data_IF_700471469478
#
_entry.id   IF_700471469478
#
_cell.length_a   1.000
_cell.length_b   1.000
_cell.length_c   1.000
_cell.angle_alpha   90.00
_cell.angle_beta   90.00
_cell.angle_gamma   90.00
#
_symmetry.space_group_name_H-M   'P 1'
#
loop_
_entity.id
_entity.type
_entity.pdbx_description
1 polymer ?
#
# COMPACT_ATOMS: atom_id res chain seq x y z
N UNK A 1 -3.84 23.05 20.58
CA UNK A 1 -2.74 22.16 20.35
C UNK A 1 -1.86 22.80 20.40
N UNK A 2 -0.50 22.46 20.37
CA UNK A 2 0.79 22.94 19.72
C UNK A 2 1.11 22.41 18.20
N UNK A 3 1.54 23.03 17.14
CA UNK A 3 1.41 22.20 15.88
C UNK A 3 2.36 21.19 16.14
N UNK A 4 3.89 21.25 16.55
CA UNK A 4 4.60 20.55 16.82
C UNK A 4 3.48 19.00 17.50
N UNK A 5 2.91 18.79 18.29
CA UNK A 5 2.14 18.01 18.95
C UNK A 5 1.01 17.69 17.99
N UNK A 6 0.17 18.22 17.11
CA UNK A 6 -0.31 17.81 16.29
C UNK A 6 0.26 17.03 15.13
N UNK A 7 1.69 17.46 14.75
CA UNK A 7 2.45 16.80 13.81
C UNK A 7 2.79 15.47 14.02
N UNK A 8 3.14 15.00 15.30
CA UNK A 8 3.30 13.71 15.93
C UNK A 8 2.03 12.88 15.70
N UNK A 9 0.99 13.65 16.07
CA UNK A 9 0.41 12.16 16.13
C UNK A 9 -0.32 11.75 14.88
N UNK A 10 -0.60 13.07 13.62
CA UNK A 10 -0.42 12.79 12.29
C UNK A 10 0.23 11.29 11.99
N UNK A 11 1.84 11.65 12.23
CA UNK A 11 2.75 10.71 12.43
C UNK A 11 2.60 9.51 12.63
N UNK A 12 2.21 9.53 13.53
CA UNK A 12 2.17 8.25 14.72
C UNK A 12 1.26 7.25 14.41
N UNK A 13 -0.20 8.39 13.72
CA UNK A 13 -1.66 6.89 13.74
C UNK A 13 -1.26 6.57 11.78
N UNK A 14 -0.85 7.37 10.94
CA UNK A 14 -0.33 7.12 9.78
C UNK A 14 0.71 6.06 9.67
N UNK A 15 1.66 6.16 10.79
CA UNK A 15 2.58 5.29 10.39
C UNK A 15 1.92 3.90 10.72
N UNK A 16 1.12 4.00 11.90
CA UNK A 16 0.20 2.68 12.22
C UNK A 16 -0.25 2.21 11.21
N UNK A 17 -0.98 2.57 10.41
CA UNK A 17 -2.00 2.12 9.32
C UNK A 17 -1.32 1.54 8.59
N UNK A 18 -0.02 2.47 7.90
CA UNK A 18 0.91 1.15 6.88
C UNK A 18 1.81 0.11 7.49
N UNK A 19 1.60 0.41 8.84
CA UNK A 19 2.06 -0.95 9.57
C UNK A 19 1.59 -2.20 9.32
N UNK A 20 -0.13 -1.56 9.90
CA UNK A 20 -1.50 -2.71 9.34
C UNK A 20 -1.42 -2.76 8.02
N UNK A 21 -1.38 -2.22 7.17
CA UNK A 21 -1.90 -2.33 5.62
C UNK A 21 -0.78 -3.70 5.40
N UNK A 22 0.55 -3.66 5.47
CA UNK A 22 1.76 -4.05 5.40
C UNK A 22 1.51 -5.49 5.68
N UNK A 23 1.43 -5.72 7.44
CA UNK A 23 1.21 -6.95 7.77
C UNK A 23 -0.67 -7.63 6.65
N UNK A 24 -1.67 -7.09 6.71
CA UNK A 24 -2.49 -7.26 6.06
C UNK A 24 -2.06 -7.58 4.37
N UNK A 25 -1.18 -7.34 3.67
CA UNK A 25 -0.64 -7.33 2.45
C UNK A 25 0.20 -8.83 2.47
N UNK A 26 1.21 -8.96 3.57
CA UNK A 26 1.69 -10.33 3.82
C UNK A 26 0.30 -11.34 4.05
N UNK A 27 -0.65 -11.59 4.42
CA UNK A 27 -1.60 -12.59 5.38
C UNK A 27 -2.45 -12.78 3.76
N UNK A 28 -2.78 -11.29 3.19
CA UNK A 28 -3.58 -11.93 1.43
C UNK A 28 -2.03 -12.26 0.05
N UNK A 29 -0.87 -12.08 0.63
CA UNK A 29 -0.21 -12.67 -0.73
C UNK A 29 -0.01 -14.00 -0.47
N UNK A 30 0.35 -15.28 -1.29
CA UNK A 30 0.09 -16.48 -1.34
C UNK A 30 1.92 -16.87 -1.49
N UNK A 31 2.63 -15.82 -1.24
CA UNK A 31 4.29 -16.10 -0.48
C UNK A 31 4.02 -15.31 0.80
N UNK A 32 5.04 -15.34 1.60
CA UNK A 32 5.86 -14.69 3.03
C UNK A 32 6.71 -13.94 2.56
N UNK A 33 6.36 -12.88 2.86
CA UNK A 33 7.24 -11.65 1.97
C UNK A 33 8.33 -11.08 2.77
N UNK A 34 8.71 -11.48 4.22
CA UNK A 34 9.96 -10.97 4.85
C UNK A 34 10.49 -12.57 4.30
N UNK A 35 10.29 -13.26 4.43
CA UNK A 35 11.09 -14.52 4.28
C UNK A 35 11.78 -14.09 2.48
N UNK A 36 10.98 -13.73 1.59
CA UNK A 36 11.47 -13.64 0.70
C UNK A 36 12.37 -12.49 0.31
N UNK A 37 12.31 -11.50 0.87
CA UNK A 37 12.90 -10.49 1.08
C UNK A 37 14.29 -10.51 1.72
N UNK A 38 14.29 -11.25 2.51
CA UNK A 38 15.55 -11.80 3.20
C UNK A 38 16.20 -12.52 2.08
N UNK A 39 15.89 -13.12 1.67
CA UNK A 39 16.51 -14.21 0.22
C UNK A 39 16.62 -13.33 -0.83
N UNK A 40 16.50 -12.06 -0.62
CA UNK A 40 16.79 -11.16 -2.11
C UNK A 40 16.27 -10.54 -3.10
N UNK A 41 14.48 -10.90 -2.56
CA UNK A 41 13.98 -11.41 -3.88
C UNK A 41 13.06 -10.15 -4.04
N UNK A 42 13.91 -9.05 -5.60
CA UNK A 42 13.82 -7.74 -5.48
C UNK A 42 12.58 -7.82 -6.14
N UNK A 43 11.66 -8.41 -6.96
CA UNK A 43 9.88 -8.37 -7.14
C UNK A 43 9.44 -8.72 -5.84
N UNK A 44 9.48 -9.31 -4.88
CA UNK A 44 8.74 -9.01 -3.67
C UNK A 44 8.98 -7.49 -2.92
N UNK A 45 10.27 -6.62 -2.98
CA UNK A 45 10.33 -6.23 -2.56
C UNK A 45 9.72 -4.82 -3.23
N UNK A 46 9.93 -4.69 -4.57
CA UNK A 46 9.15 -3.87 -5.23
C UNK A 46 7.74 -3.77 -5.26
N UNK A 47 7.02 -5.31 -5.26
CA UNK A 47 5.55 -5.40 -4.83
C UNK A 47 5.21 -4.60 -3.62
N UNK A 48 5.76 -4.75 -2.43
CA UNK A 48 5.81 -4.67 -0.83
C UNK A 48 5.98 -3.19 -1.34
N UNK A 49 7.13 -2.36 -1.78
CA UNK A 49 7.20 -1.34 -1.49
C UNK A 49 6.41 -0.22 -2.59
N UNK A 50 5.58 -0.66 -3.86
CA UNK A 50 4.70 0.08 -4.26
C UNK A 50 3.64 -0.10 -3.22
N UNK A 51 2.92 -1.15 -2.95
CA UNK A 51 1.87 -1.05 -1.62
C UNK A 51 2.08 0.23 -0.41
N UNK A 52 3.57 0.32 -0.02
CA UNK A 52 3.68 1.23 0.95
C UNK A 52 3.92 2.52 0.63
N UNK A 53 3.73 3.05 -0.70
CA UNK A 53 4.45 4.39 -1.31
C UNK A 53 3.15 4.62 -1.26
N UNK A 54 2.18 3.47 -2.34
CA UNK A 54 0.87 4.12 -2.14
C UNK A 54 -0.13 4.06 -1.21
N UNK A 55 0.35 4.02 -0.02
CA UNK A 55 -0.38 4.25 1.03
C UNK A 55 0.07 5.45 1.88
N UNK A 56 1.23 5.77 1.90
CA UNK A 56 1.59 6.60 2.00
C UNK A 56 1.25 7.90 1.33
N UNK A 57 0.95 7.82 -0.13
CA UNK A 57 0.15 8.79 -1.06
C UNK A 57 -1.21 8.98 -0.84
N UNK A 58 -1.91 8.19 -0.15
CA UNK A 58 -3.42 8.01 0.28
C UNK A 58 -3.25 8.62 1.72
N UNK A 59 -2.22 8.61 2.42
CA UNK A 59 -2.53 9.28 3.76
C UNK A 59 -2.42 10.64 3.68
N UNK A 60 -1.08 10.73 2.61
CA UNK A 60 -0.64 12.55 2.63
C UNK A 60 -1.89 13.43 1.77
N UNK A 61 -2.92 12.63 0.96
CA UNK A 61 -4.01 13.10 0.78
C UNK A 61 -5.38 13.52 1.58
N UNK A 62 -5.35 12.33 2.86
CA UNK A 62 -6.29 12.19 3.75
C UNK A 62 -5.50 13.39 4.73
N UNK A 63 -3.87 13.55 5.12
CA UNK A 63 -4.00 14.66 5.90
C UNK A 63 -4.03 15.83 5.28
N UNK A 64 -3.67 16.13 4.10
CA UNK A 64 -4.02 17.94 3.38
C UNK A 64 -5.31 17.91 3.45
N UNK A 65 -6.16 16.45 3.23
CA UNK A 65 -7.63 17.58 2.75
C UNK A 65 -8.61 17.48 3.89
N UNK A 66 -8.05 16.41 5.13
CA UNK A 66 -9.13 16.65 6.28
C UNK A 66 -8.87 17.45 7.37
N UNK A 67 -9.76 18.68 8.01
CA UNK A 67 -9.45 19.35 9.17
C UNK A 67 -9.46 18.27 10.19
N UNK A 68 -9.97 17.12 10.53
CA UNK A 68 -10.17 16.46 11.75
C UNK A 68 -9.01 15.07 11.83
N UNK A 69 -8.82 14.16 12.49
CA UNK A 69 -7.73 13.96 12.84
C UNK A 69 -8.26 12.21 12.62
N UNK A 70 -9.27 12.07 12.56
CA UNK A 70 -10.57 11.23 13.11
C UNK A 70 -10.65 10.72 11.40
N UNK A 71 -11.26 11.72 10.56
CA UNK A 71 -11.58 11.46 9.44
C UNK A 71 -10.40 11.14 8.42
N UNK A 72 -9.33 12.03 8.86
CA UNK A 72 -7.82 11.42 8.08
C UNK A 72 -7.52 10.11 8.21
N UNK A 73 -7.72 9.41 9.56
CA UNK A 73 -7.85 7.92 9.93
C UNK A 73 -8.54 7.07 9.10
N UNK A 74 -10.17 7.70 8.87
CA UNK A 74 -11.49 6.48 7.93
C UNK A 74 -10.71 6.65 6.54
N UNK A 75 -10.53 8.12 6.08
CA UNK A 75 -10.25 8.35 4.77
C UNK A 75 -8.67 7.30 4.88
N UNK A 76 -8.00 7.58 5.43
CA UNK A 76 -6.60 6.63 5.10
C UNK A 76 -7.01 5.14 5.28
N UNK A 77 -7.43 4.49 6.49
CA UNK A 77 -7.94 3.48 5.84
C UNK A 77 -8.53 2.55 4.77
N UNK A 78 -9.74 3.22 4.86
CA UNK A 78 -10.20 2.68 3.40
C UNK A 78 -9.58 3.11 2.77
N UNK A 79 -9.11 4.03 2.03
CA UNK A 79 -8.01 4.07 0.54
C UNK A 79 -7.08 3.02 0.85
N UNK A 80 -6.43 2.75 2.08
CA UNK A 80 -5.62 1.40 1.99
C UNK A 80 -6.04 0.39 1.56
N UNK A 81 -7.39 0.00 2.60
CA UNK A 81 -8.25 -1.47 1.84
C UNK A 81 -8.41 -1.24 0.85
N UNK A 82 -8.85 -0.03 0.00
CA UNK A 82 -9.01 -0.41 -1.38
C UNK A 82 -8.05 -0.56 -2.80
N UNK A 83 -6.86 -0.13 -1.80
CA UNK A 83 -5.48 -0.34 -2.63
C UNK A 83 -5.22 -1.68 -2.70
N UNK A 84 -5.77 -2.17 -1.36
CA UNK A 84 -5.13 -3.95 -1.36
C UNK A 84 -5.82 -4.72 -2.34
N UNK A 85 -7.21 -3.83 -2.21
CA UNK A 85 -8.06 -4.89 -3.28
C UNK A 85 -8.21 -4.77 -5.00
N UNK A 86 -7.14 -3.71 -5.07
CA UNK A 86 -6.74 -3.25 -6.11
C UNK A 86 -5.54 -4.57 -6.59
N UNK A 87 -4.84 -4.55 -5.68
CA UNK A 87 -3.84 -5.49 -6.05
C UNK A 87 -4.15 -7.00 -6.16
N UNK A 88 -5.83 -7.20 -5.38
CA UNK A 88 -6.27 -8.46 -5.55
C UNK A 88 -7.03 -8.45 -7.43
N UNK A 89 -7.64 -7.50 -7.48
CA UNK A 89 -7.98 -6.93 -9.02
C UNK A 89 -7.03 -7.47 -9.82
N UNK A 90 -5.73 -6.95 -9.78
CA UNK A 90 -4.81 -7.41 -10.59
C UNK A 90 -4.62 -8.75 -10.85
N UNK A 91 -4.47 -9.40 -9.96
CA UNK A 91 -4.45 -10.92 -9.91
C UNK A 91 -5.45 -11.70 -11.08
N UNK A 92 -6.96 -10.80 -10.24
CA UNK A 92 -8.32 -11.68 -11.44
C UNK A 92 -8.02 -10.71 -12.71
N UNK A 93 -7.40 -9.70 -13.06
CA UNK A 93 -7.98 -9.44 -14.64
C UNK A 93 -6.97 -9.70 -15.29
N UNK A 94 -5.67 -10.59 -14.70
CA UNK A 94 -4.59 -10.87 -15.56
C UNK A 94 -4.80 -12.71 -15.42
N UNK A 95 -5.88 -13.57 -15.97
CA UNK A 95 -5.75 -14.43 -15.70
C UNK A 95 -4.78 -15.54 -16.51
N UNK A 96 -4.45 -15.32 -17.28
CA UNK A 96 -3.07 -15.66 -18.05
C UNK A 96 -1.50 -15.61 -17.17
N UNK A 97 -1.61 -14.81 -16.20
CA UNK A 97 -0.38 -14.25 -15.67
C UNK A 97 -0.42 -14.66 -14.31
N UNK A 98 -0.43 -15.58 -13.60
CA UNK A 98 -0.39 -15.41 -11.84
C UNK A 98 0.34 -14.78 -11.47
N UNK A 99 0.56 -13.44 -11.19
CA UNK A 99 1.03 -12.23 -10.71
C UNK A 99 1.64 -12.08 -9.18
N UNK A 100 1.05 -13.08 -8.69
CA UNK A 100 1.12 -13.30 -7.02
C UNK A 100 2.57 -14.45 -7.13
N UNK A 101 1.89 -15.48 -8.25
CA UNK A 101 3.34 -16.62 -8.16
C UNK A 101 4.67 -16.12 -8.68
N UNK A 102 4.17 -14.89 -9.74
CA UNK A 102 5.46 -14.57 -10.52
C UNK A 102 6.67 -13.60 -9.64
N UNK A 103 6.01 -12.35 -8.95
CA UNK A 103 6.53 -12.11 -7.95
C UNK A 103 7.18 -13.30 -7.03
N UNK A 104 6.77 -13.91 -6.53
CA UNK A 104 7.20 -15.03 -5.74
C UNK A 104 8.07 -16.17 -5.44
N UNK A 105 8.28 -16.00 -7.41
CA UNK A 105 9.40 -16.89 -8.20
C UNK A 105 11.00 -15.74 -8.53
N UNK A 106 10.61 -14.63 -8.06
CA UNK A 106 11.55 -13.44 -8.22
C UNK A 106 11.30 -12.90 -9.72
N UNK A 107 10.41 -12.95 -10.38
CA UNK A 107 9.84 -12.38 -11.62
C UNK A 107 10.51 -10.69 -11.54
N UNK A 108 11.18 -9.99 -11.75
CA UNK A 108 11.34 -8.64 -11.58
C UNK A 108 9.98 -7.67 -12.70
N UNK A 109 10.23 -8.05 -13.70
CA UNK A 109 9.39 -7.19 -14.25
C UNK A 109 7.85 -7.53 -13.63
N UNK A 110 7.58 -8.84 -13.28
CA UNK A 110 5.71 -8.78 -12.86
C UNK A 110 5.99 -7.84 -11.59
N UNK A 111 6.81 -7.87 -10.71
CA UNK A 111 7.30 -6.58 -9.25
C UNK A 111 7.20 -5.52 -9.33
N UNK A 112 7.71 -5.33 -10.86
CA UNK A 112 7.85 -3.63 -10.99
C UNK A 112 6.51 -3.07 -11.71
N UNK A 113 5.71 -3.99 -13.06
CA UNK A 113 4.79 -3.69 -13.13
C UNK A 113 3.77 -3.66 -11.55
N UNK A 114 3.55 -4.67 -10.31
CA UNK A 114 3.04 -4.05 -9.65
C UNK A 114 3.00 -3.18 -8.96
N UNK A 115 4.06 -2.60 -8.74
CA UNK A 115 4.94 -1.58 -7.75
C UNK A 115 3.99 -0.19 -8.22
N UNK A 116 4.35 -0.18 -10.24
CA UNK A 116 3.30 1.06 -10.92
C UNK A 116 2.31 1.06 -10.64
N UNK A 117 1.32 0.09 -10.80
CA UNK A 117 0.35 -0.44 -10.47
C UNK A 117 -0.52 0.18 -9.41
N UNK A 118 0.07 -0.34 -8.49
CA UNK A 118 -0.28 0.81 -6.89
C UNK A 118 -0.21 1.95 -6.72
N UNK A 119 1.06 2.42 -7.29
CA UNK A 119 1.58 3.81 -7.44
C UNK A 119 0.33 4.58 -7.98
N UNK A 120 0.25 4.32 -9.49
CA UNK A 120 -0.69 4.59 -10.16
C UNK A 120 -2.33 4.42 -9.42
N UNK A 121 -2.96 3.81 -9.07
CA UNK A 121 -4.43 3.44 -8.50
C UNK A 121 -4.28 4.81 -6.93
N UNK A 122 -3.03 4.23 -6.42
CA UNK A 122 -2.72 5.27 -4.99
C UNK A 122 -3.30 6.84 -5.05
N UNK A 123 -2.53 7.01 -6.68
CA UNK A 123 -2.60 8.40 -6.80
C UNK A 123 -4.31 8.74 -7.20
N UNK A 124 -4.86 7.92 -7.88
CA UNK A 124 -6.82 8.00 -8.27
C UNK A 124 -7.48 7.78 -7.11
N UNK A 125 -7.12 7.01 -6.17
CA UNK A 125 -7.52 7.14 -5.02
C UNK A 125 -7.42 8.40 -3.91
N UNK A 126 -6.06 8.70 -3.47
CA UNK A 126 -5.71 9.60 -3.05
C UNK A 126 -6.67 11.12 -3.27
N UNK A 127 -6.76 11.52 -5.13
CA UNK A 127 -7.61 12.38 -5.59
C UNK A 127 -9.00 12.10 -5.10
N UNK A 128 -9.25 10.81 -4.60
CA UNK A 128 -10.80 11.11 -4.72
C UNK A 128 -11.29 11.00 -3.39
N UNK A 129 -10.21 11.31 -1.89
CA UNK A 129 -10.57 11.62 -0.82
C UNK A 129 -10.88 13.61 -0.89
N UNK A 130 -12.57 13.98 -0.28
CA UNK A 130 -12.89 14.77 -0.56
C UNK A 130 -13.45 15.35 1.16
#
# INVERSE_FOLDING_TARGET
MNVYLNAGIYFLMTSVIILIAIFLFDLITKYKVWDEIAKGNVSVALATGGVVVGIANILKCAILTNESLIDTIIWGGIGSVVLLLVYLAFELLTPKLNVTEEIGKGNVAVGILSFVFSLAFSLIIGSSIS
#
